data_IF_747638901347
#
_entry.id   IF_747638901347
#
_cell.length_a   1.000
_cell.length_b   1.000
_cell.length_c   1.000
_cell.angle_alpha   90.00
_cell.angle_beta   90.00
_cell.angle_gamma   90.00
#
_symmetry.space_group_name_H-M   'P 1'
#
loop_
_entity.id
_entity.type
_entity.pdbx_description
1 polymer ?
#
# COMPACT_ATOMS: atom_id res chain seq x y z
N UNK A 1 0.39 19.98 -21.02
CA UNK A 1 -0.89 19.88 -20.51
C UNK A 1 -2.27 19.89 -21.34
N UNK A 2 -3.45 19.43 -21.34
CA UNK A 2 -4.65 19.60 -22.34
C UNK A 2 -4.74 20.87 -21.43
N UNK A 3 -4.86 22.22 -22.20
CA UNK A 3 -5.88 23.02 -22.12
C UNK A 3 -7.17 23.53 -21.14
N UNK A 4 -7.73 22.18 -21.31
CA UNK A 4 -9.23 22.08 -20.44
C UNK A 4 -9.03 21.61 -19.16
N UNK A 5 -7.90 21.15 -19.00
CA UNK A 5 -7.29 20.60 -17.75
C UNK A 5 -6.08 21.20 -16.61
N UNK A 6 -6.88 21.77 -15.41
CA UNK A 6 -5.77 22.34 -14.36
C UNK A 6 -5.51 22.16 -13.43
N UNK A 7 -4.23 21.59 -12.98
CA UNK A 7 -3.56 20.96 -11.83
C UNK A 7 -3.53 22.26 -10.85
N UNK A 8 -4.04 22.30 -9.58
CA UNK A 8 -3.72 22.98 -8.68
C UNK A 8 -3.65 21.82 -7.04
N UNK A 9 -2.16 22.20 -7.13
CA UNK A 9 -1.76 21.04 -5.71
C UNK A 9 -1.62 22.02 -4.31
N UNK A 10 -0.94 21.63 -3.31
CA UNK A 10 -0.88 22.20 -2.28
C UNK A 10 -2.09 22.89 -1.35
N UNK A 11 -3.43 22.13 -1.76
CA UNK A 11 -4.67 22.24 -1.33
C UNK A 11 -4.77 20.86 -0.96
N UNK A 12 -5.35 20.90 0.77
CA UNK A 12 -6.22 19.96 1.23
C UNK A 12 -7.26 20.35 1.10
N UNK A 13 -8.27 19.29 0.78
CA UNK A 13 -9.64 19.39 0.39
C UNK A 13 -10.27 18.81 2.22
N UNK A 14 -11.45 19.57 2.27
CA UNK A 14 -12.04 18.50 3.84
C UNK A 14 -11.60 20.17 4.43
N UNK A 15 -9.77 20.93 4.78
CA UNK A 15 -9.10 21.84 5.93
C UNK A 15 -9.06 23.37 4.99
N UNK A 16 -8.50 23.16 4.21
CA UNK A 16 -8.35 24.68 2.83
C UNK A 16 -9.61 25.08 2.21
N UNK A 17 -10.47 23.75 1.35
CA UNK A 17 -11.53 24.19 0.87
C UNK A 17 -12.30 22.96 1.36
N UNK A 18 -13.69 23.41 2.02
CA UNK A 18 -14.41 22.84 2.02
C UNK A 18 -15.59 22.05 0.41
N UNK A 19 -15.82 20.29 0.86
CA UNK A 19 -16.18 20.03 -0.36
C UNK A 19 -18.22 20.95 -0.71
N UNK A 20 -18.36 21.68 0.30
CA UNK A 20 -20.15 22.32 0.09
C UNK A 20 -19.52 23.93 -0.60
N UNK A 21 -18.19 24.43 -0.23
CA UNK A 21 -18.08 25.08 -1.54
C UNK A 21 -16.80 24.70 -2.71
N UNK A 22 -16.54 23.18 -2.42
CA UNK A 22 -16.43 23.25 -4.46
C UNK A 22 -17.83 22.65 -4.77
N UNK A 23 -18.93 22.18 -4.34
CA UNK A 23 -20.37 22.15 -5.18
C UNK A 23 -20.86 23.45 -5.15
N UNK A 24 -20.66 24.95 -4.65
CA UNK A 24 -21.11 25.85 -4.98
C UNK A 24 -20.51 26.77 -6.33
N UNK A 25 -19.37 26.38 -6.57
CA UNK A 25 -18.09 27.05 -7.84
C UNK A 25 -18.09 25.72 -8.96
N UNK A 26 -18.10 24.52 -8.84
CA UNK A 26 -18.61 23.70 -9.70
C UNK A 26 -19.49 22.70 -9.89
N UNK A 27 -20.19 22.01 -11.44
CA UNK A 27 -21.31 21.55 -11.76
C UNK A 27 -20.92 19.92 -11.34
N UNK A 28 -19.98 19.73 -11.09
CA UNK A 28 -19.65 18.31 -10.20
C UNK A 28 -18.28 18.54 -9.59
N UNK A 29 -17.65 17.69 -8.30
CA UNK A 29 -17.24 17.22 -7.42
C UNK A 29 -16.77 15.67 -7.58
N UNK A 30 -16.01 15.54 -8.75
CA UNK A 30 -15.62 13.70 -8.61
C UNK A 30 -14.27 13.96 -7.02
N UNK A 31 -14.45 12.29 -6.02
CA UNK A 31 -13.87 11.84 -5.13
C UNK A 31 -12.72 11.23 -5.70
N UNK A 32 -11.75 11.18 -6.26
CA UNK A 32 -10.81 10.07 -6.25
C UNK A 32 -9.62 9.96 -5.50
N UNK A 33 -9.81 10.43 -3.92
CA UNK A 33 -8.59 10.41 -3.25
C UNK A 33 -8.06 8.99 -2.49
N UNK A 34 -8.24 7.83 -2.84
CA UNK A 34 -8.00 6.53 -2.76
C UNK A 34 -8.07 6.50 -1.63
N UNK A 35 -6.87 5.70 -0.56
CA UNK A 35 -7.40 4.78 0.96
C UNK A 35 -5.89 5.53 1.85
N UNK A 36 -6.05 6.14 2.59
CA UNK A 36 -4.64 6.22 2.95
C UNK A 36 -4.13 6.35 4.10
N UNK A 37 -5.24 5.41 5.04
CA UNK A 37 -4.92 4.69 5.67
C UNK A 37 -4.53 3.27 6.10
N UNK A 38 -4.54 2.79 7.15
CA UNK A 38 -4.07 1.14 7.01
C UNK A 38 -4.86 0.74 7.99
N UNK A 39 -5.04 -0.56 8.07
CA UNK A 39 -6.09 -0.85 8.83
C UNK A 39 -5.24 -1.96 10.10
N UNK A 40 -5.97 -1.48 11.44
CA UNK A 40 -4.99 -1.69 12.60
C UNK A 40 -5.76 -3.80 12.92
N UNK A 41 -4.95 -4.46 13.81
CA UNK A 41 -5.30 -5.58 14.14
C UNK A 41 -5.55 -5.53 15.18
N UNK A 42 -6.23 -4.69 16.36
CA UNK A 42 -6.39 -4.12 17.72
C UNK A 42 -6.61 -5.28 18.28
N UNK A 43 -5.08 -5.98 18.31
CA UNK A 43 -4.37 -7.49 18.88
C UNK A 43 -3.68 -6.14 20.08
N UNK A 44 -3.35 -7.01 21.62
CA UNK A 44 -2.22 -6.55 22.16
C UNK A 44 -0.67 -6.52 22.04
N UNK A 45 -0.43 -5.35 22.02
CA UNK A 45 0.93 -5.02 22.41
C UNK A 45 1.48 -4.34 20.55
N UNK A 46 0.16 -4.25 19.47
CA UNK A 46 -0.18 -3.59 18.61
C UNK A 46 1.06 -2.23 18.60
N UNK A 47 0.93 -1.24 19.65
CA UNK A 47 1.21 -0.31 20.35
C UNK A 47 2.81 0.00 20.49
N UNK A 48 3.43 -1.50 20.19
CA UNK A 48 4.65 -1.66 20.50
C UNK A 48 5.62 -0.78 19.62
N UNK A 49 7.11 -0.29 19.81
CA UNK A 49 7.77 0.02 19.26
C UNK A 49 8.38 -1.06 18.02
N UNK A 50 9.07 -0.84 16.81
CA UNK A 50 8.94 -1.82 15.78
C UNK A 50 7.86 -2.53 15.39
N UNK A 51 6.52 -2.54 15.71
CA UNK A 51 5.14 -2.37 14.57
C UNK A 51 5.04 -1.65 14.05
N UNK A 52 5.37 -1.75 12.68
CA UNK A 52 5.61 -0.56 11.70
C UNK A 52 3.96 -0.34 10.90
N UNK A 53 3.57 0.23 10.68
CA UNK A 53 2.83 0.42 9.53
C UNK A 53 2.94 -0.18 8.20
N UNK A 54 2.68 -0.97 7.32
CA UNK A 54 3.47 -1.25 5.81
C UNK A 54 3.32 -0.17 5.19
N UNK A 55 1.70 0.45 5.18
CA UNK A 55 1.86 1.85 4.27
C UNK A 55 2.76 3.06 4.27
N UNK A 56 2.93 2.97 5.87
CA UNK A 56 4.10 4.21 6.25
C UNK A 56 5.74 3.66 6.20
N UNK A 57 5.86 2.26 6.11
CA UNK A 57 7.29 1.85 5.51
C UNK A 57 7.67 2.46 4.21
N UNK A 58 6.04 2.43 3.07
CA UNK A 58 6.25 1.89 1.71
C UNK A 58 6.58 4.01 1.54
N UNK A 59 5.67 4.39 2.72
CA UNK A 59 5.87 5.87 2.42
C UNK A 59 7.00 6.72 2.39
N UNK A 60 8.09 6.06 3.51
CA UNK A 60 9.25 6.20 3.78
C UNK A 60 10.43 5.78 2.93
N UNK A 61 10.25 4.92 2.31
CA UNK A 61 11.42 4.73 1.33
C UNK A 61 11.03 5.19 0.12
N UNK A 62 9.46 5.36 -0.46
CA UNK A 62 9.54 6.30 -1.84
C UNK A 62 9.30 7.69 -1.50
N UNK A 63 9.56 8.24 -0.26
CA UNK A 63 9.89 9.69 0.18
C UNK A 63 8.63 10.75 0.46
N UNK A 64 7.79 9.62 0.56
CA UNK A 64 6.54 10.56 1.42
C UNK A 64 6.50 11.81 2.14
N UNK A 65 7.08 12.97 1.98
CA UNK A 65 6.75 13.76 3.11
C UNK A 65 6.24 13.40 4.68
N UNK A 66 5.00 13.34 5.07
CA UNK A 66 4.85 12.58 5.88
C UNK A 66 5.60 11.58 6.88
N UNK A 67 6.32 10.80 5.71
CA UNK A 67 6.60 9.70 7.03
C UNK A 67 8.32 10.01 6.35
N UNK A 68 8.70 10.79 6.11
CA UNK A 68 10.17 10.92 6.43
C UNK A 68 11.04 10.17 7.77
N UNK A 69 10.29 11.12 8.68
CA UNK A 69 10.37 10.38 10.41
C UNK A 69 9.84 9.28 10.88
N UNK A 70 10.05 8.40 10.00
CA UNK A 70 9.32 6.99 10.86
C UNK A 70 10.27 6.76 11.53
N UNK A 71 10.40 6.33 12.79
CA UNK A 71 11.50 5.86 13.53
C UNK A 71 11.26 4.09 13.19
N UNK A 72 12.16 3.82 12.74
CA UNK A 72 12.34 2.34 12.24
C UNK A 72 13.95 1.80 12.92
N UNK A 73 13.68 1.04 13.55
CA UNK A 73 15.22 -0.23 13.79
C UNK A 73 15.00 -0.87 13.09
N UNK A 74 16.07 -0.90 11.87
CA UNK A 74 16.69 -2.39 10.79
C UNK A 74 18.05 -3.44 11.53
N UNK A 75 18.44 -2.53 12.46
CA UNK A 75 19.72 -3.34 13.05
C UNK A 75 19.19 -4.61 13.56
N UNK A 76 18.53 -5.33 13.26
CA UNK A 76 17.71 -6.27 14.10
C UNK A 76 17.98 -7.13 12.97
N UNK A 77 17.71 -9.45 13.38
CA UNK A 77 17.77 -10.15 12.24
C UNK A 77 16.89 -10.46 11.64
N UNK A 78 15.45 -10.52 12.62
CA UNK A 78 13.84 -10.92 11.94
C UNK A 78 13.22 -9.96 11.45
N UNK A 79 12.28 -10.21 10.78
CA UNK A 79 11.22 -9.20 10.49
C UNK A 79 9.96 -10.34 10.27
N UNK A 80 9.03 -9.99 10.56
CA UNK A 80 7.66 -10.14 10.52
C UNK A 80 6.53 -9.01 9.39
N UNK A 81 6.48 -9.68 8.53
CA UNK A 81 5.24 -9.19 7.84
C UNK A 81 3.87 -10.04 7.91
N UNK A 82 3.32 -9.03 8.37
CA UNK A 82 1.48 -9.66 8.63
C UNK A 82 0.35 -9.27 7.39
N UNK A 83 0.08 -10.33 6.56
CA UNK A 83 -0.36 -10.18 5.34
C UNK A 83 0.21 -11.06 3.88
N UNK A 84 -0.63 -11.37 2.52
CA UNK A 84 0.24 -12.05 2.15
C UNK A 84 -0.59 -10.96 0.48
N UNK A 85 -0.31 -9.77 0.34
CA UNK A 85 -0.90 -9.05 -0.62
C UNK A 85 0.57 -8.39 -1.23
N UNK A 86 0.10 -7.62 -2.62
CA UNK A 86 1.41 -7.32 -2.98
C UNK A 86 2.52 -6.07 -2.57
N UNK A 87 1.88 -5.77 -1.30
CA UNK A 87 2.42 -4.51 -0.53
C UNK A 87 3.34 -5.66 0.54
N UNK A 88 2.58 -6.72 1.05
CA UNK A 88 3.63 -7.63 1.85
C UNK A 88 5.10 -8.19 1.06
N UNK A 89 4.74 -8.60 -0.23
CA UNK A 89 6.15 -8.70 -0.90
C UNK A 89 6.65 -7.81 -1.46
N UNK A 90 6.36 -6.51 -1.80
CA UNK A 90 7.01 -5.21 -1.75
C UNK A 90 7.81 -4.99 -0.52
N UNK A 91 7.44 -5.11 0.16
CA UNK A 91 8.22 -5.21 2.05
C UNK A 91 9.21 -5.86 2.39
N UNK A 92 8.69 -6.91 2.12
CA UNK A 92 10.05 -8.15 2.04
C UNK A 92 10.91 -8.10 0.56
N UNK A 93 10.86 -7.82 -0.60
CA UNK A 93 11.56 -7.29 -1.57
C UNK A 93 12.39 -6.34 -0.90
N UNK A 94 12.34 -5.50 -0.85
CA UNK A 94 12.88 -4.01 0.14
C UNK A 94 14.16 -4.71 0.83
N UNK A 95 13.61 -5.65 1.81
CA UNK A 95 14.44 -5.76 3.49
C UNK A 95 15.38 -7.27 2.89
N UNK A 96 14.96 -7.55 1.77
CA UNK A 96 15.60 -8.89 1.29
C UNK A 96 16.53 -8.38 0.04
N UNK A 97 16.50 -7.24 -0.65
CA UNK A 97 16.98 -6.64 -1.96
C UNK A 97 18.53 -6.70 -1.42
N UNK A 98 19.96 -6.78 -2.43
CA UNK A 98 20.60 -6.15 -2.45
C UNK A 98 21.44 -4.99 -2.31
N UNK A 99 21.80 -4.04 -1.22
CA UNK A 99 21.64 -2.66 -1.30
C UNK A 99 22.30 -1.90 -2.81
N UNK A 100 23.06 -2.83 -3.41
CA UNK A 100 23.79 -2.04 -4.61
C UNK A 100 22.52 -2.12 -5.97
N UNK A 101 21.78 -3.12 -5.68
CA UNK A 101 20.61 -3.34 -6.45
C UNK A 101 19.32 -1.97 -5.99
N UNK A 102 19.47 -1.37 -5.29
CA UNK A 102 18.31 -0.48 -4.72
C UNK A 102 19.15 0.63 -4.50
N UNK A 103 20.10 1.27 -4.86
CA UNK A 103 21.34 2.11 -4.83
C UNK A 103 20.50 2.84 -6.41
N UNK A 104 20.50 1.87 -7.63
CA UNK A 104 19.93 2.52 -8.88
C UNK A 104 18.76 2.75 -9.04
N UNK A 105 18.09 2.81 -7.84
CA UNK A 105 16.37 2.53 -7.98
C UNK A 105 15.98 3.91 -7.57
N UNK A 106 14.73 4.54 -7.39
CA UNK A 106 14.22 5.90 -7.07
C UNK A 106 13.90 5.92 -5.52
N UNK A 107 14.44 5.07 -4.70
CA UNK A 107 14.81 5.08 -3.55
C UNK A 107 15.60 6.00 -2.99
N UNK A 108 14.89 6.88 -1.87
CA UNK A 108 15.31 8.07 -0.95
C UNK A 108 16.72 7.50 -0.66
N UNK A 109 17.58 8.60 -0.35
CA UNK A 109 19.11 8.42 0.19
C UNK A 109 18.92 8.09 1.50
N UNK A 110 17.63 8.71 2.36
CA UNK A 110 17.81 8.44 4.02
C UNK A 110 17.59 6.64 3.56
N UNK A 111 16.62 6.50 3.35
CA UNK A 111 15.91 5.50 3.31
C UNK A 111 17.03 4.32 2.90
N UNK A 112 17.69 4.69 1.51
CA UNK A 112 19.22 3.85 1.35
C UNK A 112 20.13 3.84 2.68
N UNK A 113 20.31 4.61 3.14
CA UNK A 113 21.33 4.69 4.37
C UNK A 113 21.30 3.72 5.40
N UNK A 114 19.96 3.86 5.84
CA UNK A 114 19.09 3.19 6.71
C UNK A 114 19.32 1.30 6.78
N UNK A 115 18.86 1.31 5.22
CA UNK A 115 18.89 0.07 4.47
C UNK A 115 20.13 -0.23 4.20
N UNK A 116 21.08 -0.05 4.41
CA UNK A 116 22.51 0.05 4.12
C UNK A 116 23.37 -0.80 5.94
N UNK A 117 22.53 -0.18 6.32
CA UNK A 117 23.25 -0.63 8.13
C UNK A 117 22.20 -1.90 8.49
N UNK A 118 21.30 -2.53 7.47
CA UNK A 118 20.30 -3.31 8.04
C UNK A 118 20.47 -4.77 7.91
N UNK A 119 21.01 -5.56 9.96
CA UNK A 119 21.52 -6.49 9.84
C UNK A 119 20.04 -8.24 9.09
N UNK A 120 19.10 -7.40 8.55
CA UNK A 120 17.74 -8.50 8.59
C UNK A 120 18.12 -9.54 8.02
N UNK A 121 18.47 -11.03 8.24
CA UNK A 121 18.64 -12.16 7.57
C UNK A 121 17.29 -12.61 7.17
N UNK A 122 16.05 -12.55 7.88
CA UNK A 122 15.05 -13.42 7.67
C UNK A 122 13.81 -12.68 8.16
N UNK A 123 12.77 -12.79 6.96
CA UNK A 123 11.78 -12.17 6.61
C UNK A 123 10.23 -13.64 6.90
N UNK A 124 9.47 -13.27 7.66
CA UNK A 124 8.50 -13.68 8.01
C UNK A 124 7.26 -13.33 7.18
N UNK A 125 6.53 -13.98 6.40
CA UNK A 125 5.48 -13.61 5.66
C UNK A 125 4.28 -14.28 6.16
N UNK A 126 3.35 -13.94 6.70
CA UNK A 126 2.30 -14.19 7.51
C UNK A 126 1.26 -14.64 6.77
N UNK A 127 -0.01 -15.02 6.64
CA UNK A 127 -0.97 -15.20 5.85
C UNK A 127 -1.94 -16.25 6.90
N UNK A 128 -3.14 -15.45 6.81
CA UNK A 128 -4.14 -16.24 7.60
C UNK A 128 -5.07 -17.22 6.95
N UNK A 129 -4.95 -17.08 5.96
CA UNK A 129 -5.31 -18.45 4.93
C UNK A 129 -4.42 -19.02 4.33
N UNK A 130 -4.87 -20.39 3.59
CA UNK A 130 -4.03 -21.02 2.65
C UNK A 130 -3.44 -20.65 1.18
N UNK A 131 -2.51 -20.90 0.72
CA UNK A 131 -1.97 -21.17 -0.39
C UNK A 131 -3.00 -20.61 -1.37
N UNK A 132 -4.14 -21.27 -1.60
CA UNK A 132 -4.96 -20.71 -2.71
C UNK A 132 -5.81 -19.90 -2.66
N UNK A 133 -5.61 -18.64 -1.18
CA UNK A 133 -6.14 -17.35 -1.01
C UNK A 133 -5.26 -16.87 -0.93
N UNK A 134 -3.96 -17.02 -1.21
CA UNK A 134 -2.88 -15.84 -1.49
C UNK A 134 -3.28 -14.70 -2.57
N UNK A 135 -2.94 -13.16 -1.66
CA UNK A 135 -3.65 -12.30 -2.49
C UNK A 135 -2.46 -11.84 -3.04
N UNK A 136 -1.00 -12.07 -3.46
CA UNK A 136 -0.01 -11.47 -3.93
C UNK A 136 -0.53 -12.11 -5.54
N UNK A 137 -0.03 -11.45 -6.51
CA UNK A 137 0.30 -11.97 -7.73
C UNK A 137 1.45 -12.50 -8.13
N UNK A 138 1.19 -13.39 -9.46
CA UNK A 138 2.53 -14.17 -9.77
C UNK A 138 3.60 -13.04 -10.46
N UNK A 139 3.46 -11.80 -10.59
CA UNK A 139 4.07 -11.36 -10.88
C UNK A 139 5.26 -10.87 -9.89
N UNK A 140 4.98 -10.29 -8.74
CA UNK A 140 5.21 -10.37 -7.81
C UNK A 140 6.20 -11.42 -7.18
N UNK A 141 5.28 -12.50 -7.09
CA UNK A 141 6.15 -13.21 -6.55
C UNK A 141 7.21 -14.14 -7.37
N UNK A 142 7.21 -13.79 -8.31
CA UNK A 142 8.16 -14.43 -9.68
C UNK A 142 9.93 -13.25 -9.47
N UNK A 143 9.39 -12.02 -9.04
CA UNK A 143 10.46 -11.13 -8.82
C UNK A 143 11.08 -11.86 -7.46
N UNK A 144 10.23 -11.96 -5.88
CA UNK A 144 11.26 -12.11 -5.13
C UNK A 144 11.30 -13.21 -5.28
N UNK A 145 11.20 -14.39 -5.69
CA UNK A 145 11.71 -15.68 -5.64
C UNK A 145 13.17 -15.98 -6.53
N UNK A 146 13.37 -14.53 -7.20
CA UNK A 146 14.38 -14.62 -8.43
C UNK A 146 15.65 -13.78 -7.40
N UNK A 147 15.56 -13.29 -6.06
CA UNK A 147 16.69 -12.55 -5.40
C UNK A 147 18.00 -13.01 -5.39
N UNK A 148 18.34 -12.38 -5.60
CA UNK A 148 20.09 -12.95 -5.18
C UNK A 148 20.53 -13.23 -3.96
N UNK A 149 20.76 -14.37 -3.51
CA UNK A 149 21.69 -14.65 -2.12
C UNK A 149 20.63 -14.69 -1.09
N UNK A 150 19.17 -15.20 -1.45
CA UNK A 150 17.92 -15.18 -0.89
C UNK A 150 17.00 -16.15 -1.08
N UNK A 151 16.96 -17.47 -0.09
CA UNK A 151 15.85 -18.51 -0.13
C UNK A 151 14.65 -18.33 0.23
N UNK A 152 14.00 -18.93 -0.76
CA UNK A 152 12.08 -18.82 0.14
C UNK A 152 12.11 -20.22 0.67
N UNK A 153 11.61 -20.26 1.72
CA UNK A 153 11.96 -21.68 2.58
C UNK A 153 9.77 -21.97 2.64
N UNK A 154 9.37 -22.27 1.93
CA UNK A 154 8.15 -23.01 2.53
C UNK A 154 7.96 -23.83 3.42
N UNK A 155 6.70 -23.81 4.01
CA UNK A 155 6.33 -24.93 5.22
C UNK A 155 5.62 -26.19 3.90
N UNK A 156 5.95 -26.94 3.80
CA UNK A 156 5.41 -28.34 3.04
C UNK A 156 3.75 -28.63 3.54
N UNK A 157 3.13 -28.45 4.97
CA UNK A 157 2.31 -28.64 5.59
C UNK A 157 1.41 -27.89 5.41
N UNK A 158 1.79 -26.53 4.53
CA UNK A 158 0.90 -25.77 4.16
C UNK A 158 0.19 -25.77 3.03
N UNK A 159 0.56 -26.80 2.69
CA UNK A 159 0.71 -27.18 1.06
C UNK A 159 -0.33 -28.69 0.42
N UNK A 160 -0.47 -29.24 2.07
CA UNK A 160 -0.89 -30.83 1.80
C UNK A 160 -2.70 -30.68 1.48
N UNK A 161 -2.38 -31.31 -0.13
CA UNK A 161 -4.00 -31.26 -0.73
C UNK A 161 -4.11 -30.52 -1.82
N UNK A 162 -2.98 -29.53 -1.45
CA UNK A 162 -3.05 -28.46 -2.77
C UNK A 162 -3.09 -28.89 -4.42
N UNK A 163 -2.38 -29.69 -4.36
CA UNK A 163 -2.12 -30.26 -5.77
C UNK A 163 -3.33 -30.63 -6.04
N UNK A 164 -3.98 -31.31 -5.72
CA UNK A 164 -5.51 -31.98 -6.01
C UNK A 164 -6.21 -30.97 -6.38
N UNK A 165 -6.06 -30.08 -5.64
CA UNK A 165 -6.90 -28.88 -6.11
C UNK A 165 -6.60 -28.37 -7.58
N UNK A 166 -5.25 -27.73 -7.14
CA UNK A 166 -5.01 -26.97 -8.85
C UNK A 166 -5.86 -27.30 -9.92
N UNK A 167 -6.02 -28.46 -10.68
CA UNK A 167 -6.63 -28.67 -12.01
C UNK A 167 -8.11 -28.20 -12.29
N UNK A 168 -8.64 -27.97 -11.25
CA UNK A 168 -10.16 -27.13 -10.75
C UNK A 168 -9.76 -25.91 -10.87
N UNK A 169 -8.68 -25.05 -10.66
CA UNK A 169 -8.66 -23.84 -10.68
C UNK A 169 -8.70 -23.01 -11.99
N UNK A 170 -9.31 -22.01 -11.97
CA UNK A 170 -9.38 -20.72 -13.17
C UNK A 170 -7.85 -20.42 -13.11
N UNK A 171 -7.22 -20.03 -14.67
CA UNK A 171 -5.66 -19.88 -15.26
C UNK A 171 -5.27 -19.34 -14.61
N UNK A 172 -5.34 -18.00 -13.99
CA UNK A 172 -4.41 -17.14 -12.97
C UNK A 172 -4.05 -17.74 -12.21
N UNK A 173 -4.91 -18.36 -10.86
CA UNK A 173 -4.98 -18.95 -9.92
C UNK A 173 -4.13 -20.27 -10.28
N UNK A 174 -4.46 -20.92 -10.67
CA UNK A 174 -3.64 -21.88 -11.45
C UNK A 174 -2.06 -22.12 -11.56
N UNK A 175 -1.94 -21.13 -12.42
CA UNK A 175 -0.04 -20.79 -12.40
C UNK A 175 0.27 -19.96 -11.52
N UNK A 176 -0.17 -19.33 -10.17
CA UNK A 176 0.06 -18.87 -9.44
C UNK A 176 0.66 -20.36 -8.32
N UNK A 177 -0.87 -20.89 -8.07
CA UNK A 177 -0.27 -22.23 -6.99
C UNK A 177 0.71 -23.12 -7.45
N UNK A 178 0.75 -23.06 -8.93
CA UNK A 178 1.75 -23.77 -9.60
C UNK A 178 3.22 -23.90 -9.40
N UNK A 179 3.37 -21.95 -9.52
CA UNK A 179 4.97 -21.49 -9.14
C UNK A 179 5.13 -21.78 -7.99
N UNK A 180 4.01 -21.80 -6.37
CA UNK A 180 3.95 -21.82 -5.71
C UNK A 180 4.71 -23.07 -5.30
N UNK A 181 4.34 -24.19 -5.61
CA UNK A 181 4.37 -25.72 -5.39
C UNK A 181 5.96 -26.20 -6.51
N UNK A 182 6.10 -25.41 -7.63
CA UNK A 182 7.58 -25.45 -8.22
C UNK A 182 8.38 -24.82 -7.11
N UNK A 183 8.35 -23.65 -6.56
CA UNK A 183 9.56 -23.14 -5.60
C UNK A 183 9.35 -24.39 -4.48
N UNK A 184 8.77 -25.02 -3.97
CA UNK A 184 9.08 -25.70 -2.87
C UNK A 184 9.51 -27.13 -3.23
N UNK A 185 9.01 -27.97 -4.42
CA UNK A 185 9.76 -28.42 -4.69
C UNK A 185 11.32 -28.49 -5.15
N UNK A 186 12.03 -27.50 -5.19
CA UNK A 186 13.05 -26.53 -5.59
C UNK A 186 13.82 -26.37 -4.42
N UNK A 187 13.37 -25.97 -3.28
CA UNK A 187 14.06 -25.46 -2.26
C UNK A 187 14.62 -25.71 -1.87
N UNK A 188 15.97 -25.54 -1.59
CA UNK A 188 17.37 -26.22 -0.98
C UNK A 188 17.16 -26.93 0.43
N UNK A 189 17.50 -28.13 0.58
CA UNK A 189 17.36 -28.92 2.15
C UNK A 189 18.13 -28.70 3.01
N UNK A 190 19.65 -28.46 2.30
CA UNK A 190 20.73 -27.22 3.46
C UNK A 190 20.93 -25.70 2.96
N UNK A 191 20.92 -25.04 4.30
CA UNK A 191 20.62 -23.52 3.55
C UNK A 191 22.18 -22.88 4.12
N UNK A 192 23.58 -23.93 3.90
CA UNK A 192 24.71 -23.42 4.65
C UNK A 192 25.24 -21.90 3.79
N UNK A 193 24.89 -21.57 2.44
CA UNK A 193 25.59 -20.43 1.77
C UNK A 193 24.66 -19.74 1.40
N UNK A 194 23.60 -19.16 2.16
CA UNK A 194 22.47 -18.26 1.88
C UNK A 194 22.54 -17.79 3.07
N UNK A 195 22.50 -15.75 2.58
CA UNK A 195 22.51 -14.84 3.69
C UNK A 195 21.48 -14.50 3.88
N UNK A 196 20.81 -14.57 2.98
CA UNK A 196 19.11 -14.00 3.32
C UNK A 196 17.94 -15.34 3.48
N UNK A 197 16.65 -15.20 4.09
CA UNK A 197 15.57 -15.97 3.93
C UNK A 197 14.15 -15.54 4.08
N UNK A 198 13.61 -15.64 2.92
CA UNK A 198 12.10 -15.90 2.73
C UNK A 198 11.26 -16.61 3.30
N UNK A 199 10.58 -16.20 4.47
CA UNK A 199 9.68 -17.50 5.21
C UNK A 199 7.88 -17.55 5.43
N UNK A 200 7.53 -17.72 3.67
CA UNK A 200 6.14 -17.68 3.82
C UNK A 200 5.66 -18.53 4.56
N UNK A 201 4.77 -18.47 5.53
CA UNK A 201 3.67 -19.18 6.59
C UNK A 201 2.34 -19.18 6.14
N UNK A 202 1.52 -20.08 6.13
CA UNK A 202 -0.15 -19.60 6.06
C UNK A 202 -0.77 -20.28 7.06
N UNK A 203 -1.84 -20.05 7.02
CA UNK A 203 -3.22 -20.50 8.39
C UNK A 203 -3.01 -19.87 9.78
N UNK A 204 -1.74 -18.76 9.61
CA UNK A 204 -1.55 -18.02 10.80
C UNK A 204 -1.84 -16.82 10.98
N UNK A 205 -2.92 -16.52 12.28
CA UNK A 205 -3.52 -15.01 12.74
C UNK A 205 -2.62 -14.67 13.52
N UNK A 206 -2.17 -13.27 13.56
CA UNK A 206 -1.65 -12.84 14.61
C UNK A 206 -2.79 -12.59 15.70
N UNK A 207 -2.11 -13.04 16.73
CA UNK A 207 -2.98 -12.81 18.36
C UNK A 207 -2.27 -12.02 19.28
N UNK A 208 -1.31 -11.80 19.54
CA UNK A 208 -0.55 -10.67 20.45
C UNK A 208 1.13 -10.25 19.95
N UNK A 209 1.28 -9.26 20.00
CA UNK A 209 2.85 -8.55 19.91
C UNK A 209 3.15 -8.66 21.25
N UNK A 210 4.72 -9.59 22.07
CA UNK A 210 5.37 -9.65 23.26
C UNK A 210 6.38 -8.72 23.10
N UNK A 211 6.65 -7.92 24.06
CA UNK A 211 7.79 -7.49 24.22
C UNK A 211 7.45 -6.29 25.44
N UNK A 212 8.43 -5.56 26.15
CA UNK A 212 7.85 -4.28 27.21
C UNK A 212 8.05 -3.10 26.29
N UNK A 213 8.60 -2.80 25.57
CA UNK A 213 9.08 -1.03 25.33
C UNK A 213 8.76 -1.54 23.67
N UNK A 214 9.39 -2.27 22.83
CA UNK A 214 9.90 -2.87 21.81
C UNK A 214 9.53 -4.03 21.71
N UNK A 215 9.18 -5.00 19.96
CA UNK A 215 8.28 -6.34 20.13
C UNK A 215 9.62 -7.09 20.12
N UNK A 216 9.37 -8.64 20.63
CA UNK A 216 10.60 -9.35 20.76
C UNK A 216 9.96 -10.71 20.16
N UNK A 217 8.70 -11.19 19.98
CA UNK A 217 8.06 -11.81 19.77
C UNK A 217 6.90 -11.54 19.13
N UNK A 218 6.02 -12.53 18.22
CA UNK A 218 4.74 -12.81 17.93
C UNK A 218 3.99 -14.04 18.59
N UNK A 219 3.15 -13.82 19.02
CA UNK A 219 2.07 -15.40 18.98
C UNK A 219 1.21 -15.19 17.63
N UNK A 220 1.03 -15.97 17.22
CA UNK A 220 0.16 -16.77 16.20
C UNK A 220 -1.02 -17.65 16.33
N UNK A 221 -1.99 -17.40 16.23
CA UNK A 221 -3.58 -18.43 16.20
C UNK A 221 -3.06 -19.22 15.02
N UNK A 222 -3.07 -21.11 15.25
CA UNK A 222 -3.44 -21.64 14.21
C UNK A 222 -4.43 -21.46 13.22
N UNK A 223 -4.78 -21.76 12.37
CA UNK A 223 -6.50 -21.22 11.56
C UNK A 223 -6.60 -22.31 11.03
N UNK A 224 -7.89 -22.99 10.81
CA UNK A 224 -8.82 -23.45 9.91
C UNK A 224 -9.39 -22.55 8.90
N UNK A 225 -9.95 -22.84 7.85
CA UNK A 225 -10.40 -22.49 7.26
C UNK A 225 -12.16 -23.23 6.91
N UNK A 226 -13.10 -22.26 7.08
CA UNK A 226 -14.56 -22.20 6.51
C UNK A 226 -15.05 -21.85 5.78
N UNK A 227 -15.73 -22.49 5.37
CA UNK A 227 -16.90 -22.35 3.98
C UNK A 227 -16.56 -22.99 3.02
N UNK A 228 -18.01 -23.14 1.68
CA UNK A 228 -18.09 -24.54 1.09
C UNK A 228 -17.23 -23.53 -0.38
N UNK A 229 -16.93 -22.81 -0.49
CA UNK A 229 -15.82 -22.17 -1.46
C UNK A 229 -14.61 -22.00 -1.25
N UNK A 230 -13.71 -23.25 -1.32
CA UNK A 230 -12.16 -23.29 -1.56
C UNK A 230 -11.77 -21.92 -1.55
N UNK A 231 -12.18 -21.41 -2.41
CA UNK A 231 -11.17 -19.84 -2.45
C UNK A 231 -11.41 -18.36 -2.35
N UNK A 232 -12.88 -18.48 -1.06
CA UNK A 232 -12.98 -17.55 -0.43
C UNK A 232 -13.55 -18.20 0.71
N UNK A 233 -12.53 -19.41 1.43
CA UNK A 233 -13.13 -19.72 2.68
C UNK A 233 -12.39 -18.67 3.68
N UNK A 234 -13.14 -18.48 4.74
CA UNK A 234 -12.66 -17.71 6.14
C UNK A 234 -12.14 -18.22 6.70
N UNK A 235 -10.54 -17.51 7.37
CA UNK A 235 -9.93 -18.23 8.43
C UNK A 235 -10.90 -18.02 9.59
N UNK A 236 -10.31 -18.87 10.82
CA UNK A 236 -10.91 -19.04 12.05
C UNK A 236 -9.91 -19.33 12.95
N UNK A 237 -9.80 -18.50 14.05
CA UNK A 237 -8.23 -19.17 15.09
C UNK A 237 -8.86 -20.15 15.56
N UNK A 238 -7.86 -21.33 15.74
CA UNK A 238 -8.01 -22.64 16.99
C UNK A 238 -7.34 -21.73 18.06
N UNK A 239 -7.51 -22.84 19.08
CA UNK A 239 -6.46 -23.03 20.49
C UNK A 239 -5.43 -23.18 20.44
N UNK A 240 -4.69 -23.67 19.38
CA UNK A 240 -3.78 -23.55 19.17
C UNK A 240 -2.83 -22.50 18.84
N UNK A 241 -1.69 -21.74 19.44
CA UNK A 241 -1.16 -20.98 19.57
C UNK A 241 0.38 -21.29 19.43
N UNK A 242 1.37 -20.85 18.18
CA UNK A 242 2.85 -20.48 17.81
C UNK A 242 3.36 -19.45 18.05
N UNK A 243 4.90 -19.61 18.50
CA UNK A 243 5.17 -18.32 18.92
C UNK A 243 6.60 -18.23 17.95
N UNK A 244 6.89 -16.85 16.91
CA UNK A 244 7.75 -17.08 16.59
C UNK A 244 8.60 -15.51 16.91
N UNK A 245 10.08 -15.33 16.74
CA UNK A 245 10.50 -14.33 17.25
C UNK A 245 10.38 -13.00 16.05
N UNK A 246 10.22 -11.63 16.62
CA UNK A 246 9.88 -10.70 16.01
C UNK A 246 10.73 -9.87 16.45
N UNK A 247 11.52 -9.00 15.93
CA UNK A 247 12.37 -7.64 16.14
C UNK A 247 11.65 -6.44 15.45
N UNK A 248 11.33 -6.91 14.38
CA UNK A 248 10.42 -5.92 13.50
C UNK A 248 9.12 -6.43 13.20
N UNK A 249 7.75 -6.01 13.35
CA UNK A 249 6.83 -6.14 12.46
C UNK A 249 6.79 -5.09 11.49
N UNK A 250 5.73 -5.94 10.12
CA UNK A 250 4.83 -4.82 9.44
C UNK A 250 3.57 -5.24 9.38
N UNK A 251 2.61 -4.15 9.37
CA UNK A 251 1.20 -4.68 8.96
C UNK A 251 0.92 -4.14 7.72
N UNK A 252 0.63 -5.54 7.00
CA UNK A 252 0.36 -5.47 5.77
C UNK A 252 -0.93 -5.95 5.51
N UNK A 253 -2.26 -5.37 6.15
CA UNK A 253 -3.68 -6.05 5.99
C UNK A 253 -4.37 -5.81 5.31
N UNK A 254 -4.07 -4.15 4.89
CA UNK A 254 -4.88 -3.63 3.46
C UNK A 254 -5.38 -2.07 4.16
N UNK A 255 -5.68 -1.62 3.51
CA UNK A 255 -5.80 -0.05 3.44
C UNK A 255 -7.36 0.36 4.15
N UNK A 256 -7.49 1.79 4.49
CA UNK A 256 -8.67 2.23 4.16
C UNK A 256 -9.15 3.62 3.84
N UNK A 257 -10.02 3.88 3.22
CA UNK A 257 -9.75 5.85 2.83
C UNK A 257 -10.45 6.11 4.45
N UNK A 258 -10.41 7.55 4.48
CA UNK A 258 -10.90 8.55 5.31
C UNK A 258 -12.18 9.57 4.57
N UNK A 259 -12.72 10.31 5.99
CA UNK A 259 -13.59 11.30 5.87
C UNK A 259 -12.95 12.58 5.83
N UNK A 260 -12.84 13.13 4.31
CA UNK A 260 -11.84 14.22 4.68
C UNK A 260 -13.08 15.22 4.82
N UNK A 261 -14.16 15.15 5.09
CA UNK A 261 -15.57 16.17 5.32
C UNK A 261 -16.92 15.56 5.65
N UNK A 262 -17.33 16.34 6.50
CA UNK A 262 -18.62 15.39 7.57
C UNK A 262 -19.85 15.98 6.29
N UNK A 263 -19.75 16.63 5.68
CA UNK A 263 -20.93 16.89 4.89
C UNK A 263 -20.81 15.36 3.56
N UNK A 264 -19.68 14.39 3.92
CA UNK A 264 -19.55 13.32 2.66
C UNK A 264 -20.46 12.13 3.53
N UNK A 265 -21.05 10.93 3.32
CA UNK A 265 -21.49 9.72 3.68
C UNK A 265 -20.51 8.99 3.30
N UNK A 266 -20.16 8.57 4.68
CA UNK A 266 -19.14 7.66 4.77
C UNK A 266 -18.87 6.52 5.36
N UNK A 267 -18.86 5.45 5.27
CA UNK A 267 -18.48 4.30 5.63
C UNK A 267 -17.67 3.53 6.43
N UNK A 268 -17.24 4.09 7.83
CA UNK A 268 -16.67 3.90 9.06
C UNK A 268 -15.57 2.22 8.75
N UNK A 269 -16.81 1.59 8.91
CA UNK A 269 -16.77 0.20 8.91
C UNK A 269 -15.99 -0.47 7.89
N UNK A 270 -16.27 0.14 6.37
CA UNK A 270 -15.67 -0.81 5.14
C UNK A 270 -14.56 0.51 4.79
N UNK A 271 -14.58 1.99 5.24
CA UNK A 271 -13.38 2.81 5.24
C UNK A 271 -13.92 3.21 3.79
N UNK A 272 -14.70 3.42 3.29
CA UNK A 272 -14.79 4.11 2.27
C UNK A 272 -16.22 4.98 1.86
N UNK A 273 -16.10 5.69 0.60
CA UNK A 273 -17.56 6.95 0.64
C UNK A 273 -18.63 5.74 0.17
N UNK A 274 -19.70 6.06 0.65
CA UNK A 274 -21.02 5.43 0.64
C UNK A 274 -21.47 6.40 -0.85
N UNK A 275 -21.55 5.18 -1.34
CA UNK A 275 -22.42 5.68 -3.10
C UNK A 275 -23.23 4.44 -3.80
N UNK A 276 -23.40 4.86 -4.72
CA UNK A 276 -24.44 3.95 -5.51
C UNK A 276 -23.97 4.06 -7.02
N UNK A 277 -23.08 3.12 -7.68
CA UNK A 277 -22.56 2.77 -8.82
C UNK A 277 -21.57 4.21 -9.11
N UNK A 278 -20.62 4.99 -8.05
CA UNK A 278 -20.20 6.13 -7.97
C UNK A 278 -20.76 7.54 -7.46
N UNK A 279 -22.64 7.60 -8.02
CA UNK A 279 -22.87 8.26 -7.34
C UNK A 279 -23.31 8.41 -6.12
N UNK A 280 -21.79 9.63 -5.03
CA UNK A 280 -22.51 10.12 -3.76
C UNK A 280 -24.11 10.75 -3.31
N UNK A 281 -24.12 11.48 -3.88
CA UNK A 281 -25.13 12.70 -3.67
C UNK A 281 -25.22 13.65 -4.79
N UNK A 282 -26.27 14.60 -4.89
CA UNK A 282 -26.35 15.49 -6.07
C UNK A 282 -24.95 16.13 -6.21
N UNK A 283 -24.91 15.91 -7.52
CA UNK A 283 -23.30 16.50 -8.01
C UNK A 283 -22.40 16.21 -7.45
N UNK A 284 -22.27 15.22 -6.77
CA UNK A 284 -20.95 14.33 -6.32
C UNK A 284 -20.55 13.24 -6.41
N UNK A 285 -19.78 12.39 -7.13
CA UNK A 285 -19.49 11.19 -7.63
C UNK A 285 -17.93 10.65 -6.73
N UNK A 286 -17.89 9.32 -6.77
CA UNK A 286 -16.08 8.81 -6.11
C UNK A 286 -15.95 7.78 -7.24
N UNK A 287 -14.97 7.79 -6.93
CA UNK A 287 -14.05 6.80 -8.00
C UNK A 287 -13.16 6.06 -7.81
N UNK A 288 -12.71 4.74 -8.05
CA UNK A 288 -11.58 4.06 -7.11
C UNK A 288 -11.84 3.71 -5.57
N UNK A 289 -10.65 3.67 -5.57
CA UNK A 289 -10.70 3.25 -4.23
C UNK A 289 -11.71 3.70 -2.39
N UNK A 290 -11.31 5.02 -3.11
CA UNK A 290 -12.34 5.90 -2.03
C UNK A 290 -13.53 5.43 -2.22
N UNK A 291 -14.26 4.69 -3.19
CA UNK A 291 -15.76 4.66 -3.72
C UNK A 291 -15.98 2.93 -3.39
N UNK A 292 -14.89 2.52 -3.76
CA UNK A 292 -15.05 0.73 -3.84
C UNK A 292 -14.25 -0.19 -2.55
N UNK A 293 -13.40 0.71 -1.20
CA UNK A 293 -12.62 0.63 -1.08
C UNK A 293 -11.53 -0.07 -2.11
N UNK A 294 -10.50 -0.66 -1.05
CA UNK A 294 -8.59 -0.98 -1.70
C UNK A 294 -8.77 -2.16 -2.35
N UNK A 295 -9.79 -2.68 -2.76
CA UNK A 295 -9.57 -3.77 -3.95
C UNK A 295 -8.88 -3.50 -5.37
N UNK A 296 -8.65 -4.70 -5.49
CA UNK A 296 -7.96 -4.74 -7.07
C UNK A 296 -6.90 -4.02 -7.32
N UNK A 297 -6.21 -4.24 -8.98
CA UNK A 297 -4.93 -3.66 -9.18
C UNK A 297 -5.61 -2.03 -10.28
N UNK A 298 -4.83 -1.62 -10.78
CA UNK A 298 -5.11 -0.39 -11.68
C UNK A 298 -5.80 -0.75 -12.58
N UNK A 299 -5.80 -2.07 -13.18
CA UNK A 299 -6.83 -2.38 -14.22
C UNK A 299 -8.00 -2.16 -13.52
N UNK A 300 -8.40 -2.47 -12.82
CA UNK A 300 -10.19 -2.77 -12.16
C UNK A 300 -10.29 -1.49 -11.91
N UNK A 301 -9.85 -0.26 -11.68
CA UNK A 301 -9.55 1.44 -11.45
C UNK A 301 -10.10 1.75 -12.10
N UNK A 302 -9.48 1.58 -13.35
CA UNK A 302 -9.70 2.10 -15.25
C UNK A 302 -10.71 1.93 -15.60
N UNK A 303 -11.73 0.64 -15.04
CA UNK A 303 -12.97 0.54 -15.49
C UNK A 303 -13.87 0.87 -15.04
N UNK A 304 -13.47 1.05 -13.66
CA UNK A 304 -14.35 1.80 -12.46
C UNK A 304 -14.55 3.61 -12.80
N UNK A 305 -13.15 3.60 -13.28
CA UNK A 305 -13.39 5.39 -13.54
C UNK A 305 -13.70 5.86 -15.19
N UNK A 306 -13.77 4.62 -16.01
CA UNK A 306 -14.37 4.77 -17.18
C UNK A 306 -15.91 4.81 -16.92
N UNK A 307 -16.73 3.81 -16.51
CA UNK A 307 -18.13 3.66 -15.94
C UNK A 307 -18.66 5.22 -15.24
N UNK A 308 -17.61 5.34 -14.24
CA UNK A 308 -18.15 6.52 -13.29
C UNK A 308 -18.38 8.05 -14.35
N UNK A 309 -17.08 7.98 -15.17
CA UNK A 309 -17.31 9.17 -16.33
C UNK A 309 -18.25 9.11 -17.16
N UNK A 310 -18.80 8.09 -17.61
CA UNK A 310 -19.59 7.99 -18.21
C UNK A 310 -21.26 8.50 -17.92
N UNK A 311 -21.35 8.33 -16.58
CA UNK A 311 -22.49 8.49 -15.60
C UNK A 311 -22.52 9.89 -15.20
N UNK A 312 -21.43 10.28 -14.70
CA UNK A 312 -21.20 11.62 -14.63
C UNK A 312 -21.44 12.77 -16.11
N UNK A 313 -20.95 11.92 -16.97
CA UNK A 313 -21.43 12.65 -18.46
C UNK A 313 -22.64 12.69 -19.03
N UNK A 314 -23.97 11.89 -18.61
CA UNK A 314 -24.57 12.28 -18.78
C UNK A 314 -25.83 12.51 -17.72
N UNK A 315 -25.24 12.88 -16.23
CA UNK A 315 -26.10 13.64 -15.47
C UNK A 315 -25.70 14.98 -14.72
N UNK A 316 -24.36 15.47 -16.05
CA UNK A 316 -24.13 16.83 -16.00
C UNK A 316 -24.86 17.92 -16.84
N UNK A 317 -26.02 18.76 -15.75
CA UNK A 317 -26.50 19.76 -16.45
C UNK A 317 -25.57 21.14 -15.91
N UNK A 318 -25.18 21.58 -17.31
CA UNK A 318 -24.35 22.60 -17.42
C UNK A 318 -25.08 24.09 -17.73
N UNK A 319 -26.97 24.29 -17.52
CA UNK A 319 -27.70 25.04 -17.16
C UNK A 319 -26.90 26.19 -16.55
N UNK A 320 -26.32 25.88 -15.13
CA UNK A 320 -26.54 27.00 -14.65
C UNK A 320 -24.78 27.26 -14.52
N UNK A 321 -24.79 28.85 -14.95
CA UNK A 321 -23.03 29.10 -14.92
C UNK A 321 -22.24 29.07 -13.18
N UNK A 322 -20.98 28.19 -13.69
CA UNK A 322 -20.21 27.96 -12.16
C UNK A 322 -19.22 29.17 -12.31
N UNK A 323 -18.38 29.79 -11.17
CA UNK A 323 -17.42 30.17 -11.02
C UNK A 323 -16.16 29.75 -11.51
N UNK A 324 -16.69 28.42 -11.14
CA UNK A 324 -15.02 27.47 -11.09
C UNK A 324 -13.48 27.94 -10.25
N UNK A 325 -13.06 27.96 -11.38
CA UNK A 325 -11.37 27.64 -10.83
C UNK A 325 -11.21 29.27 -10.46
N UNK A 326 -11.64 30.31 -11.03
CA UNK A 326 -11.40 31.78 -10.69
C UNK A 326 -11.76 31.62 -9.19
N UNK A 327 -12.84 31.34 -8.77
CA UNK A 327 -13.36 31.51 -7.52
C UNK A 327 -12.63 30.71 -6.71
N UNK A 328 -12.28 29.34 -6.98
CA UNK A 328 -11.37 28.70 -5.63
C UNK A 328 -10.14 29.26 -5.64
N UNK A 329 -9.22 29.79 -6.60
CA UNK A 329 -7.78 30.70 -6.26
C UNK A 329 -8.25 31.69 -5.41
N UNK A 330 -9.56 32.93 -5.50
CA UNK A 330 -9.69 33.70 -5.04
C UNK A 330 -9.86 33.23 -3.07
N UNK A 331 -10.93 32.15 -2.96
CA UNK A 331 -11.06 31.50 -1.54
C UNK A 331 -9.33 31.25 -1.05
N UNK A 332 -9.12 30.60 -2.18
CA UNK A 332 -7.08 29.95 -1.30
C UNK A 332 -6.88 30.86 -1.41
N UNK A 333 -6.34 32.00 -1.98
CA UNK A 333 -5.54 33.68 -1.58
C UNK A 333 -6.11 34.02 -0.64
N UNK A 334 -7.35 34.18 -0.32
CA UNK A 334 -8.05 34.64 1.08
C UNK A 334 -7.14 34.27 2.08
N UNK A 335 -7.41 32.90 2.52
CA UNK A 335 -6.70 31.82 3.54
C UNK A 335 -5.08 32.06 3.65
N UNK A 336 -4.17 32.80 2.74
CA UNK A 336 -2.89 32.89 2.48
C UNK A 336 -2.41 30.89 2.26
N UNK A 337 -3.17 30.32 1.02
CA UNK A 337 -2.39 29.41 0.50
C UNK A 337 -2.15 29.35 -0.42
N UNK A 338 -0.73 29.07 -0.31
CA UNK A 338 0.22 28.88 -1.59
C UNK A 338 0.00 27.78 -2.71
N UNK A 339 -0.59 27.61 -3.34
CA UNK A 339 -1.23 26.81 -4.53
C UNK A 339 0.41 26.42 -5.60
N UNK A 340 0.66 25.50 -5.87
CA UNK A 340 1.15 25.26 -6.39
C UNK A 340 0.66 24.18 -8.45
N UNK A 341 1.20 25.29 -9.18
CA UNK A 341 0.83 24.81 -10.66
C UNK A 341 1.70 23.89 -11.22
N UNK A 342 0.99 23.44 -12.40
CA UNK A 342 1.36 22.28 -13.01
C UNK A 342 3.01 22.52 -13.47
N UNK A 343 3.45 23.86 -13.68
CA UNK A 343 4.71 24.25 -14.37
C UNK A 343 5.55 24.04 -13.26
N UNK A 344 5.16 24.74 -11.75
CA UNK A 344 5.21 24.33 -10.58
C UNK A 344 5.68 22.90 -9.65
N UNK A 345 5.33 22.33 -10.29
CA UNK A 345 5.14 20.84 -10.23
C UNK A 345 6.53 20.06 -11.45
N UNK A 346 6.70 20.89 -12.43
CA UNK A 346 7.32 20.26 -13.50
C UNK A 346 9.03 20.73 -13.14
N UNK A 347 8.91 22.32 -12.36
CA UNK A 347 9.85 22.38 -11.29
C UNK A 347 10.72 21.33 -10.62
N UNK A 348 9.40 20.62 -10.02
CA UNK A 348 10.29 19.73 -8.92
C UNK A 348 10.50 18.23 -9.51
N UNK A 349 9.81 18.07 -10.58
CA UNK A 349 10.33 17.04 -10.84
C UNK A 349 11.63 16.66 -11.97
N UNK A 350 12.07 17.70 -12.54
CA UNK A 350 13.30 18.30 -13.33
C UNK A 350 14.39 18.14 -11.87
N UNK A 351 14.45 18.77 -10.41
CA UNK A 351 15.23 18.84 -9.98
C UNK A 351 15.54 17.55 -9.53
N UNK A 352 14.32 17.12 -8.95
CA UNK A 352 14.48 15.59 -8.50
C UNK A 352 15.34 14.58 -9.58
N UNK A 353 14.76 14.65 -11.10
CA UNK A 353 15.69 14.05 -12.04
C UNK A 353 17.28 14.61 -12.23
N UNK A 354 17.59 15.60 -12.05
CA UNK A 354 18.74 16.05 -11.96
C UNK A 354 19.77 15.54 -11.30
N UNK A 355 19.32 15.59 -9.62
CA UNK A 355 20.12 14.98 -8.68
C UNK A 355 20.40 13.77 -8.78
N UNK A 356 18.93 12.52 -9.42
CA UNK A 356 19.10 11.26 -9.01
C UNK A 356 19.87 11.28 -10.34
N UNK A 357 20.69 12.04 -12.08
CA UNK A 357 21.57 12.08 -12.52
C UNK A 357 22.33 11.53 -12.04
N UNK A 358 23.24 12.87 -11.09
CA UNK A 358 24.53 13.42 -10.31
C UNK A 358 24.76 11.93 -9.75
N UNK A 359 23.63 11.53 -8.64
CA UNK A 359 23.57 10.12 -8.31
C UNK A 359 23.92 8.71 -8.98
N UNK A 360 23.89 8.66 -10.54
CA UNK A 360 23.29 7.36 -10.81
C UNK A 360 21.98 6.76 -10.79
N UNK A 361 20.82 7.29 -10.65
CA UNK A 361 19.26 7.31 -10.35
C UNK A 361 18.24 7.47 -11.07
N UNK A 362 17.40 7.09 -11.57
CA UNK A 362 16.25 7.78 -12.16
C UNK A 362 15.98 9.01 -11.94
N UNK A 363 15.67 9.46 -10.53
CA UNK A 363 15.65 10.76 -9.31
C UNK A 363 15.68 10.43 -7.87
N UNK A 364 15.96 11.59 -7.64
CA UNK A 364 16.46 11.81 -6.24
C UNK A 364 15.01 12.77 -5.92
N UNK A 365 13.89 11.93 -4.99
CA UNK A 365 12.71 12.85 -4.38
C UNK A 365 13.34 13.56 -3.02
N UNK A 366 12.64 15.04 -3.52
CA UNK A 366 12.42 16.02 -2.55
C UNK A 366 11.27 15.36 -1.33
N UNK A 367 11.90 15.45 -0.25
CA UNK A 367 11.63 14.77 0.90
C UNK A 367 10.53 16.15 2.23
N UNK A 368 11.27 17.48 1.55
CA UNK A 368 10.69 18.52 2.48
C UNK A 368 10.17 19.33 1.70
N UNK A 369 8.69 19.43 2.06
CA UNK A 369 7.75 20.35 1.53
C UNK A 369 8.25 21.68 1.21
N UNK A 370 8.89 22.42 2.41
CA UNK A 370 9.25 23.44 2.13
C UNK A 370 10.22 23.95 1.35
N UNK A 371 10.88 22.90 1.12
CA UNK A 371 11.93 22.86 0.00
C UNK A 371 11.13 22.44 -1.57
N UNK A 372 9.91 21.97 -1.60
CA UNK A 372 9.08 21.66 -3.04
C UNK A 372 8.56 23.02 -3.31
N UNK A 373 7.71 23.70 -2.37
CA UNK A 373 7.12 25.36 -2.02
C UNK A 373 8.29 25.73 -3.17
N UNK A 374 9.38 26.15 -2.49
CA UNK A 374 10.53 27.12 -2.78
C UNK A 374 10.62 27.05 -3.77
N UNK A 375 10.80 26.04 -4.49
CA UNK A 375 11.04 25.43 -6.02
C UNK A 375 10.06 25.68 -6.48
N UNK A 376 8.81 25.46 -6.25
CA UNK A 376 7.61 25.76 -7.35
C UNK A 376 7.07 27.15 -7.65
N UNK A 377 7.28 27.52 -6.44
CA UNK A 377 6.91 28.84 -6.70
C UNK A 377 7.70 30.46 -7.11
N UNK A 378 8.99 29.65 -7.60
CA UNK A 378 9.85 30.56 -8.40
C UNK A 378 9.79 30.37 -9.22
#
# INVERSE_FOLDING_TARGET
MNPRVQFIGNVNVGRDITINQLQEIYHAVLLTYGAEEDKLLEIPGENLNNVISGRRFVGWYNGVPKDKNLNINLDVNEAVILGQGNVAIDIARILLTPIDHLKCTDITTHALEHLSNSKIRKVWLIGRRGPLQAAFTIAELREILKLENCNTLWRAEDFIGVDEIVPTLARPRKRLTELMLKSLNEQPVNCTNVKKELCPIFFRSPAEFVGSTIVEKIKLSVNKLEGDNILTQKAKPTDMIEEISCDIAFRSIGYKSIQIDTSIPFDNKYGHVKNSFGKVKENIYAAGWVATGPVGVILSTMTNAFEIATLLGKELAIEVNKSGSEELNKILDSKGISTVSYNGWEKIDQIERERGKEMGKSREKIVDISEMLNIALK
#
